data_IF_582542456425
#
_entry.id   IF_582542456425
#
_cell.length_a   1.000
_cell.length_b   1.000
_cell.length_c   1.000
_cell.angle_alpha   90.00
_cell.angle_beta   90.00
_cell.angle_gamma   90.00
#
_symmetry.space_group_name_H-M   'P 1'
#
loop_
_entity.id
_entity.type
_entity.pdbx_description
1 polymer ?
#
# COMPACT_ATOMS: atom_id res chain seq x y z
N UNK A 1 -3.90 25.95 13.35
CA UNK A 1 -3.89 24.29 13.74
C UNK A 1 -5.06 23.76 12.70
N UNK A 2 -6.23 24.31 12.37
CA UNK A 2 -7.13 24.13 11.04
C UNK A 2 -6.47 23.73 9.64
N UNK A 3 -5.58 24.65 9.12
CA UNK A 3 -4.90 24.76 7.77
C UNK A 3 -4.25 23.73 7.70
N UNK A 4 -3.44 23.09 9.19
CA UNK A 4 -2.24 22.32 8.84
C UNK A 4 -3.16 20.82 8.96
N UNK A 5 -4.10 20.95 9.37
CA UNK A 5 -4.76 19.25 9.80
C UNK A 5 -6.06 18.99 8.38
N UNK A 6 -5.75 19.99 7.77
CA UNK A 6 -6.40 19.86 6.47
C UNK A 6 -5.95 19.55 5.50
N UNK A 7 -4.22 20.02 5.33
CA UNK A 7 -3.75 19.30 4.08
C UNK A 7 -3.03 17.93 4.69
N UNK A 8 -2.58 17.55 5.93
CA UNK A 8 -2.18 16.36 6.45
C UNK A 8 -3.56 15.21 5.81
N UNK A 9 -4.86 15.52 5.85
CA UNK A 9 -6.13 14.81 5.50
C UNK A 9 -5.72 14.22 4.39
N UNK A 10 -5.57 15.49 2.94
CA UNK A 10 -5.56 15.70 1.66
C UNK A 10 -4.65 14.37 1.82
N UNK A 11 -3.67 14.87 2.05
CA UNK A 11 -1.99 13.91 1.67
C UNK A 11 -2.95 12.52 2.26
N UNK A 12 -3.16 12.07 3.25
CA UNK A 12 -3.45 10.72 3.37
C UNK A 12 -4.06 9.80 2.66
N UNK A 13 -5.58 10.98 2.19
CA UNK A 13 -6.83 10.68 1.35
C UNK A 13 -6.12 9.88 0.03
N UNK A 14 -5.43 10.91 -0.86
CA UNK A 14 -4.36 10.96 -1.36
C UNK A 14 -3.59 9.77 -2.07
N UNK A 15 -3.15 9.37 -0.74
CA UNK A 15 -2.05 8.03 -0.63
C UNK A 15 -2.62 6.81 -0.41
N UNK A 16 -4.04 6.73 -0.06
CA UNK A 16 -5.06 5.47 -0.10
C UNK A 16 -5.50 5.67 -1.13
N UNK A 17 -6.21 6.85 -2.03
CA UNK A 17 -6.82 6.66 -3.68
C UNK A 17 -5.59 5.56 -4.28
N UNK A 18 -4.41 6.40 -4.19
CA UNK A 18 -3.54 5.90 -5.19
C UNK A 18 -2.98 4.46 -4.79
N UNK A 19 -3.19 4.24 -3.68
CA UNK A 19 -2.36 2.86 -3.10
C UNK A 19 -3.88 1.47 -3.40
N UNK A 20 -5.18 2.38 -3.32
CA UNK A 20 -6.40 1.44 -4.23
C UNK A 20 -5.87 1.70 -5.83
N UNK A 21 -5.64 2.44 -6.34
CA UNK A 21 -5.58 2.37 -7.59
C UNK A 21 -4.83 1.19 -7.94
N UNK A 22 -3.23 1.37 -7.37
CA UNK A 22 -2.06 0.67 -7.86
C UNK A 22 -2.43 -0.99 -7.59
N UNK A 23 -3.50 -1.43 -6.27
CA UNK A 23 -3.92 -2.81 -6.05
C UNK A 23 -4.86 -3.10 -7.02
N UNK A 24 -5.42 -2.07 -7.76
CA UNK A 24 -6.55 -2.16 -8.73
C UNK A 24 -5.82 -2.45 -10.00
N UNK A 25 -4.30 -2.18 -10.40
CA UNK A 25 -3.83 -1.94 -11.54
C UNK A 25 -3.15 -3.77 -11.46
N UNK A 26 -2.74 -4.35 -10.05
CA UNK A 26 -2.19 -5.19 -9.72
C UNK A 26 -2.79 -6.61 -10.31
N UNK A 27 -4.22 -6.08 -10.12
CA UNK A 27 -5.61 -7.48 -10.89
C UNK A 27 -5.34 -7.88 -12.21
N UNK A 28 -4.65 -7.04 -13.01
CA UNK A 28 -4.61 -6.52 -14.37
C UNK A 28 -3.91 -8.22 -14.68
N UNK A 29 -2.39 -8.46 -13.90
CA UNK A 29 -1.73 -9.34 -14.29
C UNK A 29 -2.30 -10.66 -13.38
N UNK A 30 -2.96 -10.71 -12.97
CA UNK A 30 -4.18 -12.21 -12.37
C UNK A 30 -4.06 -13.00 -13.60
N UNK A 31 -4.24 -14.04 -14.07
CA UNK A 31 -4.60 -14.82 -14.98
C UNK A 31 -6.27 -15.05 -15.09
N UNK A 32 -6.68 -14.01 -15.36
CA UNK A 32 -8.01 -13.90 -14.88
C UNK A 32 -8.44 -13.47 -16.59
N UNK A 33 -9.49 -13.61 -16.97
CA UNK A 33 -10.01 -13.10 -18.52
C UNK A 33 -11.57 -12.40 -18.60
N UNK A 34 -10.40 -11.12 -18.11
CA UNK A 34 -11.44 -9.92 -18.12
C UNK A 34 -12.76 -9.40 -18.75
N UNK A 35 -13.69 -9.19 -18.67
CA UNK A 35 -14.80 -8.71 -19.48
C UNK A 35 -15.03 -7.11 -20.03
N UNK A 36 -15.07 -6.49 -20.84
CA UNK A 36 -15.65 -5.45 -20.93
C UNK A 36 -17.14 -5.17 -20.04
N UNK A 37 -17.08 -3.74 -19.28
CA UNK A 37 -16.18 -3.51 -19.16
C UNK A 37 -15.14 -3.09 -18.06
N UNK A 38 -14.89 -4.14 -17.22
CA UNK A 38 -14.28 -3.83 -16.44
C UNK A 38 -12.51 -4.07 -16.52
N UNK A 39 -12.57 -4.86 -17.47
CA UNK A 39 -11.17 -5.33 -18.53
C UNK A 39 -10.60 -3.40 -18.59
N UNK A 40 -11.38 -2.49 -19.14
CA UNK A 40 -10.89 -1.47 -19.48
C UNK A 40 -10.39 -0.16 -18.46
N UNK A 41 -11.80 -0.30 -17.59
CA UNK A 41 -11.16 0.24 -16.10
C UNK A 41 -9.84 -0.26 -14.93
N UNK A 42 -9.26 -1.31 -15.50
CA UNK A 42 -8.20 -2.09 -15.01
C UNK A 42 -7.22 -1.80 -15.77
N UNK A 43 -7.32 -2.18 -17.24
CA UNK A 43 -6.28 -1.22 -18.04
C UNK A 43 -5.95 0.17 -17.31
N UNK A 44 -6.72 1.10 -17.52
CA UNK A 44 -6.49 2.38 -17.43
C UNK A 44 -5.68 2.23 -15.86
N UNK A 45 -6.66 2.06 -14.87
CA UNK A 45 -5.41 1.93 -13.49
C UNK A 45 -4.39 1.15 -13.39
N UNK A 46 -4.01 0.27 -14.07
CA UNK A 46 -2.55 -0.18 -14.24
C UNK A 46 -1.30 0.61 -15.06
N UNK A 47 -2.20 1.91 -15.52
CA UNK A 47 -0.83 2.95 -15.97
C UNK A 47 -0.37 3.42 -14.52
N UNK A 48 -1.48 3.44 -13.46
CA UNK A 48 -0.47 4.03 -12.07
C UNK A 48 0.49 3.04 -11.91
N UNK A 49 0.46 2.22 -12.19
CA UNK A 49 1.37 1.31 -11.82
C UNK A 49 2.80 0.82 -12.27
N UNK A 50 3.19 2.40 -13.69
CA UNK A 50 3.79 2.39 -14.36
C UNK A 50 4.35 1.86 -15.08
N UNK A 51 3.49 0.70 -15.86
CA UNK A 51 3.28 -0.21 -16.86
C UNK A 51 3.10 0.83 -18.09
N UNK A 52 4.23 1.22 -18.86
CA UNK A 52 4.43 1.96 -19.72
C UNK A 52 3.69 1.24 -21.27
N UNK A 53 3.75 -0.18 -21.03
CA UNK A 53 2.65 -1.09 -22.41
C UNK A 53 1.55 -0.19 -23.12
N UNK A 54 1.06 0.81 -22.24
CA UNK A 54 -0.08 1.04 -22.41
C UNK A 54 -0.37 2.49 -23.47
N UNK A 55 1.23 3.29 -23.25
CA UNK A 55 1.66 4.01 -24.65
C UNK A 55 1.99 3.93 -26.12
N UNK A 56 1.18 2.20 -25.86
CA UNK A 56 2.19 1.75 -27.44
C UNK A 56 2.74 2.40 -28.41
N UNK A 57 4.28 2.55 -27.68
CA UNK A 57 5.08 2.73 -28.31
C UNK A 57 5.77 2.24 -29.83
N UNK A 58 5.39 1.21 -30.32
CA UNK A 58 5.06 0.19 -31.32
C UNK A 58 5.01 1.01 -32.29
N UNK A 59 4.28 2.01 -32.02
CA UNK A 59 3.22 3.05 -33.73
C UNK A 59 4.64 3.91 -33.65
N UNK A 60 6.17 4.26 -32.39
CA UNK A 60 6.85 5.25 -32.92
C UNK A 60 7.78 4.29 -33.60
N UNK A 61 8.45 3.22 -33.62
CA UNK A 61 9.36 2.55 -34.02
C UNK A 61 8.96 1.00 -33.45
N UNK A 62 10.26 0.51 -34.13
CA UNK A 62 10.55 -1.26 -33.25
C UNK A 62 11.57 -0.85 -32.22
N UNK A 63 11.14 -0.67 -31.45
CA UNK A 63 11.61 -0.82 -29.95
C UNK A 63 11.94 -2.06 -29.21
N UNK A 64 13.14 -2.52 -29.03
CA UNK A 64 13.50 -3.80 -27.86
C UNK A 64 12.63 -4.20 -26.55
N UNK A 65 12.27 -5.54 -26.79
CA UNK A 65 11.52 -5.49 -25.33
C UNK A 65 12.43 -5.15 -24.17
N UNK A 66 13.94 -5.31 -24.33
CA UNK A 66 14.54 -5.00 -23.00
C UNK A 66 14.37 -3.04 -22.89
N UNK A 67 14.62 -2.62 -23.52
CA UNK A 67 14.58 -1.15 -23.84
C UNK A 67 12.45 -0.83 -23.20
N UNK A 68 11.70 -1.66 -23.68
CA UNK A 68 10.12 -1.13 -23.14
C UNK A 68 10.53 -1.74 -21.40
N UNK A 69 11.59 -2.49 -21.05
CA UNK A 69 11.55 -3.21 -19.62
C UNK A 69 12.14 -2.21 -18.97
N UNK A 70 13.07 -1.64 -19.29
CA UNK A 70 14.17 -0.54 -19.03
C UNK A 70 13.28 0.88 -19.18
N UNK A 71 12.56 1.25 -20.05
CA UNK A 71 11.55 2.39 -20.13
C UNK A 71 10.64 2.04 -18.59
N UNK A 72 10.20 1.14 -18.47
CA UNK A 72 9.13 1.13 -16.99
C UNK A 72 10.00 1.32 -16.14
N UNK A 73 11.11 0.87 -15.93
CA UNK A 73 11.76 1.42 -14.33
C UNK A 73 12.24 2.96 -14.33
N UNK A 74 12.41 3.65 -15.58
CA UNK A 74 13.08 4.93 -15.22
C UNK A 74 12.11 5.81 -14.71
N UNK A 75 10.91 5.89 -14.78
CA UNK A 75 10.13 7.32 -14.34
C UNK A 75 9.84 7.03 -12.86
N UNK A 76 10.54 5.75 -11.89
CA UNK A 76 10.99 5.90 -10.53
C UNK A 76 12.26 6.32 -10.78
N UNK A 77 13.43 6.15 -11.32
CA UNK A 77 14.66 6.57 -11.15
C UNK A 77 14.95 7.82 -11.29
N UNK A 78 14.24 8.41 -12.34
CA UNK A 78 13.79 9.80 -13.13
C UNK A 78 12.93 11.06 -11.98
N UNK A 79 12.40 9.90 -11.39
CA UNK A 79 11.26 11.05 -9.98
C UNK A 79 12.61 10.75 -8.75
N UNK A 80 13.38 10.38 -8.76
CA UNK A 80 13.81 10.19 -6.90
C UNK A 80 15.17 11.31 -7.84
N UNK A 81 15.78 10.76 -9.13
CA UNK A 81 16.93 11.98 -9.74
C UNK A 81 16.77 12.93 -9.56
N UNK A 82 15.25 13.17 -10.10
CA UNK A 82 14.86 14.63 -9.94
C UNK A 82 15.18 15.39 -8.90
N UNK A 83 14.09 14.56 -7.88
CA UNK A 83 13.91 14.98 -6.20
C UNK A 83 15.54 15.49 -5.54
N UNK A 84 16.14 14.42 -5.86
CA UNK A 84 17.79 14.86 -5.61
C UNK A 84 18.57 15.95 -6.03
N UNK A 85 18.06 16.25 -7.37
CA UNK A 85 18.79 17.23 -8.18
C UNK A 85 18.45 19.06 -7.01
N UNK A 86 16.68 18.66 -7.48
CA UNK A 86 16.28 19.73 -6.55
C UNK A 86 16.70 20.16 -5.52
N UNK A 87 16.91 19.40 -5.00
CA UNK A 87 17.06 19.28 -3.02
C UNK A 87 18.92 19.78 -3.25
N UNK A 88 19.42 19.21 -3.97
CA UNK A 88 21.06 19.79 -3.96
C UNK A 88 21.17 21.18 -4.51
N UNK A 89 20.21 21.12 -5.59
CA UNK A 89 19.92 22.76 -6.13
C UNK A 89 19.52 24.00 -4.78
N UNK A 90 18.51 23.28 -4.12
CA UNK A 90 17.60 24.50 -3.14
C UNK A 90 19.00 24.50 -2.04
N UNK A 91 19.99 23.29 -1.55
CA UNK A 91 20.78 23.45 -0.78
C UNK A 91 21.65 24.46 -0.82
N UNK A 92 22.11 24.42 -2.23
CA UNK A 92 23.58 25.42 -2.82
C UNK A 92 22.62 26.56 -2.79
N UNK A 93 21.62 27.02 -3.17
CA UNK A 93 21.35 28.12 -3.85
C UNK A 93 20.65 28.92 -2.22
N UNK A 94 19.62 28.32 -1.95
CA UNK A 94 19.14 28.85 -0.45
C UNK A 94 19.42 28.68 1.27
N UNK A 95 20.56 27.66 1.07
CA UNK A 95 21.06 27.27 2.62
C UNK A 95 22.68 27.31 2.13
N UNK A 96 23.25 28.26 1.64
CA UNK A 96 24.65 27.57 1.11
C UNK A 96 25.56 26.44 1.14
N UNK A 97 24.84 25.52 1.08
CA UNK A 97 25.68 24.22 1.03
C UNK A 97 25.64 23.41 2.06
N UNK A 98 24.82 24.14 3.65
CA UNK A 98 24.66 23.29 4.81
C UNK A 98 23.92 21.75 4.15
N UNK A 99 24.53 21.11 3.64
CA UNK A 99 23.74 19.38 3.31
C UNK A 99 23.21 18.54 4.78
N UNK A 100 24.30 18.79 5.35
CA UNK A 100 25.00 17.80 6.78
C UNK A 100 22.80 18.02 7.79
N UNK A 101 22.56 19.23 7.91
CA UNK A 101 21.49 20.11 8.36
C UNK A 101 20.06 19.73 7.91
N UNK A 102 20.25 19.18 6.60
CA UNK A 102 19.24 19.36 5.16
C UNK A 102 18.79 18.09 4.89
N UNK A 103 19.78 16.82 4.84
CA UNK A 103 19.67 15.66 5.15
C UNK A 103 18.07 15.25 5.33
N UNK A 104 17.60 15.60 6.71
CA UNK A 104 16.42 15.12 6.90
C UNK A 104 14.99 15.19 5.79
N UNK A 105 15.35 16.21 5.32
CA UNK A 105 14.09 16.70 4.04
C UNK A 105 14.21 16.13 2.86
N UNK A 106 15.68 15.15 2.65
CA UNK A 106 15.81 14.56 1.22
C UNK A 106 15.74 13.33 1.60
N UNK A 107 15.64 12.67 2.87
CA UNK A 107 15.28 11.69 3.06
C UNK A 107 13.76 11.09 3.51
N UNK A 108 12.80 12.57 3.50
CA UNK A 108 11.49 12.34 3.94
C UNK A 108 10.78 12.98 2.12
N UNK A 109 11.54 13.12 1.37
CA UNK A 109 11.40 13.46 0.16
C UNK A 109 11.37 12.04 -0.65
N UNK A 110 12.40 11.60 -0.33
CA UNK A 110 13.02 10.23 -1.63
C UNK A 110 11.92 9.05 -1.11
N UNK A 111 11.86 9.22 0.72
CA UNK A 111 11.45 7.64 1.43
C UNK A 111 9.68 7.88 0.99
N UNK A 112 9.32 9.01 0.84
CA UNK A 112 7.82 9.13 0.73
C UNK A 112 7.42 8.79 -1.30
N UNK A 113 8.27 9.30 -2.07
CA UNK A 113 8.04 8.77 -3.21
C UNK A 113 8.40 7.23 -3.53
N UNK A 114 9.27 6.68 -2.53
CA UNK A 114 9.66 5.32 -2.61
C UNK A 114 8.00 4.31 -2.09
N UNK A 115 7.38 5.42 -0.61
CA UNK A 115 6.40 4.32 -0.34
C UNK A 115 5.43 4.97 -0.96
N UNK A 116 4.62 5.77 -1.78
CA UNK A 116 3.97 5.97 -2.80
C UNK A 116 3.75 5.17 -4.07
N UNK A 117 4.72 4.78 -4.44
CA UNK A 117 5.00 3.95 -5.35
C UNK A 117 5.32 2.45 -5.19
N UNK A 118 5.58 1.75 -4.35
CA UNK A 118 6.12 0.76 -3.66
C UNK A 118 5.60 -0.66 -4.46
N UNK A 119 4.09 -0.50 -4.71
CA UNK A 119 3.09 -1.49 -4.95
C UNK A 119 3.76 -1.60 -6.66
N UNK A 120 3.79 -0.26 -7.39
CA UNK A 120 3.86 -0.19 -8.30
C UNK A 120 5.78 -1.27 -8.84
N UNK A 121 6.49 -0.12 -7.89
CA UNK A 121 8.21 -0.39 -8.09
C UNK A 121 8.19 -1.95 -7.62
N UNK A 122 7.49 -2.81 -6.86
CA UNK A 122 7.67 -4.05 -6.98
C UNK A 122 6.81 -4.69 -8.09
N UNK A 123 6.05 -4.24 -8.30
CA UNK A 123 4.78 -5.22 -9.57
C UNK A 123 6.06 -4.94 -10.52
N UNK A 124 6.75 -3.65 -11.14
CA UNK A 124 7.57 -3.74 -12.94
C UNK A 124 8.51 -4.47 -12.47
N UNK A 125 9.66 -4.24 -10.79
CA UNK A 125 10.32 -5.21 -10.62
C UNK A 125 10.48 -6.95 -10.92
N UNK A 126 9.25 -7.48 -10.65
CA UNK A 126 8.81 -8.79 -10.36
C UNK A 126 8.21 -9.20 -11.66
N UNK A 127 7.97 -9.16 -12.53
CA UNK A 127 7.09 -8.78 -14.16
C UNK A 127 8.11 -10.03 -14.80
N UNK A 128 9.66 -9.79 -14.64
CA UNK A 128 10.44 -10.75 -15.73
C UNK A 128 10.20 -12.17 -14.90
N UNK A 129 9.89 -12.26 -13.40
CA UNK A 129 9.38 -13.52 -12.73
C UNK A 129 8.30 -14.33 -13.69
N UNK A 130 7.64 -13.67 -13.82
CA UNK A 130 5.79 -13.76 -14.32
C UNK A 130 5.70 -14.77 -15.78
N UNK A 131 5.91 -15.95 -15.47
CA UNK A 131 5.67 -16.30 -16.54
C UNK A 131 4.52 -17.49 -17.09
N UNK A 132 3.93 -17.81 -18.41
CA UNK A 132 2.86 -18.46 -18.50
C UNK A 132 2.99 -19.43 -19.64
N UNK A 133 2.38 -20.87 -18.81
CA UNK A 133 2.80 -21.91 -19.69
C UNK A 133 1.41 -21.94 -21.23
N UNK A 134 2.20 -22.19 -22.56
CA UNK A 134 1.14 -21.84 -23.69
C UNK A 134 1.33 -23.41 -23.91
N UNK A 135 0.24 -23.69 -25.12
CA UNK A 135 -0.51 -25.11 -25.30
C UNK A 135 0.87 -25.66 -26.23
N UNK A 136 1.63 -24.97 -26.45
CA UNK A 136 2.55 -25.62 -27.29
C UNK A 136 3.89 -26.04 -26.43
N UNK A 137 3.88 -26.04 -24.68
CA UNK A 137 5.19 -26.53 -23.71
C UNK A 137 5.72 -25.51 -23.41
N UNK A 138 5.60 -24.23 -24.00
CA UNK A 138 6.90 -23.53 -23.85
C UNK A 138 5.97 -22.18 -22.64
N UNK A 139 6.58 -21.67 -21.97
CA UNK A 139 6.41 -20.59 -21.25
C UNK A 139 7.10 -19.31 -21.68
N UNK A 140 6.19 -18.21 -21.84
CA UNK A 140 6.09 -17.06 -22.29
C UNK A 140 6.69 -15.66 -21.01
N UNK A 141 6.68 -14.99 -20.92
CA UNK A 141 6.58 -13.79 -19.93
C UNK A 141 5.01 -13.28 -20.23
N UNK A 142 4.36 -12.78 -18.98
CA UNK A 142 2.84 -12.45 -18.91
C UNK A 142 2.89 -11.02 -20.12
N UNK A 143 3.79 -10.26 -19.39
CA UNK A 143 3.90 -8.93 -19.64
C UNK A 143 4.40 -8.86 -21.23
N UNK A 144 5.29 -10.00 -21.46
CA UNK A 144 5.91 -10.03 -22.94
C UNK A 144 6.01 -11.39 -23.46
N UNK A 145 4.91 -11.84 -24.57
CA UNK A 145 4.59 -12.84 -24.81
C UNK A 145 5.42 -13.63 -25.91
N UNK A 146 6.27 -12.49 -26.49
CA UNK A 146 7.33 -12.49 -27.42
C UNK A 146 8.59 -13.16 -26.60
N UNK A 147 8.65 -13.27 -25.23
CA UNK A 147 9.98 -13.34 -24.72
C UNK A 147 9.78 -14.54 -23.87
N UNK A 148 10.25 -15.64 -24.39
CA UNK A 148 10.44 -17.22 -23.84
C UNK A 148 11.10 -17.21 -23.07
N UNK A 149 10.63 -17.63 -21.80
CA UNK A 149 11.38 -17.90 -20.34
C UNK A 149 12.57 -19.11 -20.46
N UNK A 150 13.44 -18.87 -19.77
CA UNK A 150 14.69 -19.59 -19.50
C UNK A 150 15.36 -19.32 -20.64
N UNK A 151 15.15 -19.99 -21.84
CA UNK A 151 15.84 -19.76 -23.38
C UNK A 151 16.26 -18.46 -24.11
N UNK A 152 15.68 -17.33 -23.40
CA UNK A 152 16.10 -16.05 -24.07
C UNK A 152 17.17 -15.71 -23.85
N UNK A 153 18.19 -15.05 -24.16
CA UNK A 153 19.05 -14.71 -23.63
C UNK A 153 18.65 -13.03 -23.27
N UNK A 154 17.07 -12.77 -23.63
CA UNK A 154 16.90 -11.11 -23.09
C UNK A 154 15.81 -11.74 -22.02
N UNK A 155 15.61 -12.93 -21.78
CA UNK A 155 15.01 -13.15 -20.56
C UNK A 155 15.91 -12.51 -19.32
N UNK A 156 16.93 -13.52 -19.79
CA UNK A 156 18.22 -13.27 -18.62
C UNK A 156 18.53 -12.13 -18.50
N UNK A 157 18.74 -11.33 -19.63
CA UNK A 157 19.27 -9.84 -18.98
C UNK A 157 17.93 -9.13 -18.14
N UNK A 158 16.48 -9.27 -18.51
CA UNK A 158 15.84 -8.76 -17.81
C UNK A 158 15.51 -9.48 -16.19
N UNK A 159 16.06 -10.47 -16.00
CA UNK A 159 15.76 -10.95 -14.76
C UNK A 159 17.23 -10.52 -14.36
N UNK A 160 18.29 -10.40 -14.31
CA UNK A 160 19.59 -9.66 -14.01
C UNK A 160 19.27 -7.94 -13.24
N UNK A 161 18.60 -7.66 -14.63
CA UNK A 161 17.73 -5.72 -13.90
C UNK A 161 17.24 -5.79 -13.27
N UNK A 162 16.04 -6.60 -13.24
CA UNK A 162 14.86 -7.06 -12.23
C UNK A 162 15.55 -7.20 -10.31
N UNK A 163 16.75 -7.94 -10.40
CA UNK A 163 17.53 -8.72 -9.11
C UNK A 163 17.99 -7.28 -8.57
N UNK A 164 18.77 -6.30 -9.45
CA UNK A 164 19.33 -5.07 -8.91
C UNK A 164 18.15 -4.29 -8.47
N UNK A 165 17.01 -3.78 -9.21
CA UNK A 165 16.09 -3.02 -9.07
C UNK A 165 15.67 -3.71 -8.11
N UNK A 166 15.35 -4.89 -7.05
CA UNK A 166 14.95 -5.40 -6.19
C UNK A 166 15.44 -4.89 -4.63
N UNK A 167 16.71 -4.17 -5.19
CA UNK A 167 17.72 -3.46 -4.19
C UNK A 167 17.11 -2.79 -3.33
N UNK A 168 15.95 -1.89 -4.25
CA UNK A 168 15.52 -0.75 -3.66
C UNK A 168 13.95 -1.29 -2.67
N UNK A 169 13.11 -2.00 -3.20
CA UNK A 169 11.76 -1.98 -2.63
C UNK A 169 12.31 -3.20 -1.16
N UNK A 170 13.77 -3.67 -1.53
CA UNK A 170 14.54 -4.67 -0.08
C UNK A 170 14.59 -4.31 0.64
N UNK A 171 15.33 -2.97 0.38
CA UNK A 171 16.50 -2.20 1.05
C UNK A 171 15.63 -0.95 2.04
N UNK A 172 14.57 -0.80 0.84
CA UNK A 172 13.34 0.20 1.25
C UNK A 172 12.53 -0.79 3.22
N UNK A 173 12.22 -1.83 3.10
CA UNK A 173 11.63 -2.93 4.01
C UNK A 173 12.46 -3.55 4.77
N UNK A 174 13.74 -2.99 4.63
CA UNK A 174 14.77 -2.94 5.50
C UNK A 174 14.97 -1.79 6.88
N UNK A 175 14.94 -0.49 5.95
CA UNK A 175 14.82 0.85 6.75
C UNK A 175 13.59 0.83 7.62
N UNK A 176 12.71 0.16 7.18
CA UNK A 176 11.21 -0.02 7.56
C UNK A 176 11.38 -0.51 9.24
N UNK A 177 11.59 -1.95 9.04
CA UNK A 177 11.83 -2.95 10.58
C UNK A 177 12.81 -1.91 11.13
N UNK A 178 14.12 -1.69 10.58
CA UNK A 178 14.75 -0.76 11.71
C UNK A 178 14.17 0.29 12.37
N UNK A 179 13.35 1.47 11.79
CA UNK A 179 13.00 2.41 12.10
C UNK A 179 11.67 2.28 13.25
N UNK A 180 11.16 0.90 13.08
CA UNK A 180 10.18 0.34 13.95
C UNK A 180 10.80 -0.04 15.04
N UNK A 181 11.79 -0.79 14.73
CA UNK A 181 12.39 -1.12 15.89
C UNK A 181 12.95 -0.31 17.07
N UNK A 182 13.44 0.70 15.97
CA UNK A 182 14.32 1.88 17.25
C UNK A 182 13.30 3.23 17.46
N UNK A 183 12.25 3.08 16.94
CA UNK A 183 11.20 4.11 17.14
C UNK A 183 11.05 4.43 18.81
N UNK A 184 10.91 3.59 19.57
CA UNK A 184 10.92 4.18 21.00
C UNK A 184 11.82 4.03 21.85
N UNK A 185 13.18 4.04 21.66
CA UNK A 185 14.37 4.02 22.12
C UNK A 185 14.64 5.45 21.67
N UNK A 186 14.27 6.08 20.04
CA UNK A 186 14.82 7.38 19.74
C UNK A 186 13.96 8.58 20.25
N UNK A 187 12.50 8.39 20.76
CA UNK A 187 11.14 8.92 20.93
C UNK A 187 11.69 9.13 22.24
N UNK A 188 12.42 8.35 23.00
CA UNK A 188 12.26 8.72 24.67
C UNK A 188 13.68 9.50 24.89
N UNK A 189 14.77 9.29 23.70
CA UNK A 189 15.98 10.25 24.02
C UNK A 189 15.91 11.82 23.30
N UNK A 190 14.18 12.02 22.57
CA UNK A 190 14.08 12.70 22.06
C UNK A 190 14.97 13.48 20.35
N UNK A 191 15.33 12.19 19.93
CA UNK A 191 16.09 12.58 18.99
C UNK A 191 15.12 13.07 17.73
N UNK A 192 15.05 14.88 17.51
CA UNK A 192 14.40 15.33 16.75
C UNK A 192 15.20 15.25 15.36
N UNK A 193 16.13 14.92 15.48
CA UNK A 193 17.17 14.67 13.74
C UNK A 193 16.18 12.85 12.71
N UNK A 194 15.92 12.25 13.96
CA UNK A 194 15.67 10.79 13.40
C UNK A 194 14.18 11.15 12.89
N UNK A 195 13.19 11.85 13.92
CA UNK A 195 12.03 11.76 14.00
C UNK A 195 11.66 12.79 12.61
N UNK A 196 12.15 13.70 12.50
CA UNK A 196 12.30 14.44 11.04
C UNK A 196 12.83 13.74 10.20
N UNK A 197 13.31 12.81 10.35
CA UNK A 197 14.29 12.53 8.82
C UNK A 197 12.66 11.24 8.86
N UNK A 198 12.66 10.52 9.45
CA UNK A 198 11.34 9.38 8.92
C UNK A 198 9.48 9.90 9.36
N UNK A 199 9.59 11.01 9.30
CA UNK A 199 8.18 11.80 9.70
C UNK A 199 7.38 11.41 8.55
N UNK A 200 7.77 11.24 7.50
CA UNK A 200 6.46 10.31 6.40
C UNK A 200 5.94 9.08 6.59
N UNK A 201 6.77 8.23 7.58
CA UNK A 201 6.57 7.04 7.92
C UNK A 201 5.72 6.85 9.45
N UNK A 202 6.26 7.72 9.78
CA UNK A 202 5.61 7.49 11.57
C UNK A 202 4.09 8.64 11.76
N UNK A 203 4.65 9.50 10.59
CA UNK A 203 3.35 10.37 11.46
C UNK A 203 2.14 10.08 10.57
N UNK A 204 2.18 8.79 9.81
CA UNK A 204 0.15 8.86 9.14
C UNK A 204 -0.62 8.11 10.56
N UNK A 205 0.38 7.14 11.26
CA UNK A 205 -0.22 6.42 12.13
C UNK A 205 -0.27 6.69 13.53
N UNK A 206 -1.04 6.37 14.52
CA UNK A 206 -1.09 6.86 16.19
C UNK A 206 0.23 6.69 16.58
N UNK A 207 0.85 6.75 17.74
CA UNK A 207 1.99 6.59 18.15
C UNK A 207 1.77 5.49 18.89
N UNK A 208 0.67 4.65 19.45
CA UNK A 208 0.68 3.70 19.85
C UNK A 208 0.45 2.31 18.59
N UNK A 209 0.06 2.51 17.56
CA UNK A 209 0.04 1.57 16.36
C UNK A 209 0.86 1.33 15.45
N UNK A 210 2.34 2.19 15.75
CA UNK A 210 3.57 2.23 15.02
C UNK A 210 3.99 1.37 14.12
N UNK A 211 4.03 -0.01 15.01
CA UNK A 211 3.83 -1.11 14.53
C UNK A 211 3.29 -1.49 12.91
N UNK A 212 2.17 -1.44 13.31
CA UNK A 212 1.40 -1.15 11.71
C UNK A 212 2.46 -0.80 10.20
N UNK A 213 2.91 0.08 10.87
CA UNK A 213 3.87 0.52 9.16
C UNK A 213 4.50 -0.71 8.89
N UNK A 214 4.81 -2.15 9.42
CA UNK A 214 5.35 -3.30 8.96
C UNK A 214 4.90 -3.85 8.15
N UNK A 215 3.26 -4.09 8.66
CA UNK A 215 2.16 -4.25 8.10
C UNK A 215 1.63 -4.05 6.83
N UNK A 216 2.43 -2.52 6.62
CA UNK A 216 1.60 -1.74 5.61
C UNK A 216 2.62 -1.71 4.64
N UNK A 217 3.52 -2.08 4.80
CA UNK A 217 4.49 -2.23 4.10
C UNK A 217 4.98 -3.80 3.39
N UNK A 218 4.40 -4.44 4.34
CA UNK A 218 4.70 -5.89 4.18
C UNK A 218 3.72 -6.36 3.05
N UNK A 219 2.12 -5.65 3.39
CA UNK A 219 1.23 -5.57 2.41
C UNK A 219 1.46 -5.25 0.63
N UNK A 220 1.89 -4.07 0.94
CA UNK A 220 2.79 -3.52 -0.32
C UNK A 220 3.77 -4.36 -1.18
N UNK A 221 4.23 -5.01 -0.19
CA UNK A 221 5.44 -6.39 -1.02
C UNK A 221 4.75 -7.70 -1.96
N UNK A 222 4.01 -7.84 -1.11
CA UNK A 222 3.08 -9.44 -0.94
C UNK A 222 2.74 -9.26 -2.20
N UNK A 223 1.58 -8.62 -1.97
CA UNK A 223 0.75 -8.20 -3.57
C UNK A 223 0.54 -8.24 -4.55
N UNK A 224 1.61 -7.59 -4.66
CA UNK A 224 2.39 -7.30 -6.55
C UNK A 224 3.32 -9.25 -6.60
N UNK A 225 3.82 -9.53 -5.55
CA UNK A 225 3.77 -11.48 -5.44
C UNK A 225 2.93 -11.80 -5.76
N UNK A 226 1.60 -11.93 -5.50
CA UNK A 226 0.28 -12.90 -6.08
C UNK A 226 0.50 -13.57 -7.43
N UNK A 227 0.25 -12.50 -8.32
CA UNK A 227 0.26 -13.01 -9.87
C UNK A 227 1.47 -14.01 -10.24
N UNK A 228 2.44 -14.28 -9.57
CA UNK A 228 4.03 -14.91 -9.98
C UNK A 228 3.50 -17.19 -9.25
N UNK A 229 2.52 -16.68 -8.93
CA UNK A 229 1.66 -18.37 -8.80
C UNK A 229 1.33 -18.57 -10.02
N UNK A 230 1.50 -19.89 -10.57
CA UNK A 230 0.86 -20.80 -11.59
C UNK A 230 -0.73 -20.86 -11.83
N UNK A 231 -0.77 -21.39 -10.67
CA UNK A 231 -2.32 -21.27 -10.50
C UNK A 231 -3.45 -20.17 -10.31
N UNK A 232 -4.23 -20.20 -11.03
CA UNK A 232 -5.04 -18.81 -11.08
C UNK A 232 -5.82 -18.89 -9.84
N UNK A 233 -6.66 -20.02 -9.25
CA UNK A 233 -7.40 -20.23 -8.05
C UNK A 233 -6.24 -20.04 -6.76
N UNK A 234 -5.40 -20.63 -6.38
CA UNK A 234 -4.09 -20.05 -5.66
C UNK A 234 -3.98 -18.67 -5.90
N UNK A 235 -3.76 -17.42 -7.03
CA UNK A 235 -3.88 -16.52 -6.75
C UNK A 235 -5.41 -15.86 -6.30
N UNK A 236 -6.17 -16.19 -6.90
CA UNK A 236 -7.62 -15.31 -6.15
C UNK A 236 -7.30 -15.83 -4.52
N UNK A 237 -7.39 -17.03 -4.09
CA UNK A 237 -7.43 -17.81 -2.29
C UNK A 237 -6.47 -16.43 -1.96
N UNK A 238 -5.64 -16.78 -2.51
CA UNK A 238 -3.90 -16.32 -1.21
C UNK A 238 -4.55 -14.65 -1.73
N UNK A 239 -4.51 -13.73 -2.66
CA UNK A 239 -5.31 -12.33 -2.68
C UNK A 239 -5.89 -11.95 -1.44
N UNK A 240 -6.77 -12.56 -1.92
CA UNK A 240 -8.82 -12.64 -0.78
C UNK A 240 -7.88 -13.00 0.22
N UNK A 241 -7.50 -13.44 0.95
CA UNK A 241 -6.64 -14.28 2.01
C UNK A 241 -5.89 -12.54 2.66
N UNK A 242 -4.82 -12.42 2.24
CA UNK A 242 -4.22 -11.56 2.47
C UNK A 242 -4.98 -10.34 2.28
N UNK A 243 -5.89 -9.54 1.34
CA UNK A 243 -6.46 -8.56 1.58
C UNK A 243 -7.25 -8.11 2.97
N UNK A 244 -7.97 -9.72 3.18
CA UNK A 244 -8.64 -9.79 4.16
C UNK A 244 -8.23 -9.62 5.58
N UNK A 245 -7.11 -10.17 6.05
CA UNK A 245 -6.22 -10.52 6.85
C UNK A 245 -5.54 -9.12 7.56
N UNK A 246 -5.18 -8.16 6.10
CA UNK A 246 -4.95 -7.25 6.51
C UNK A 246 -6.09 -6.22 7.13
N UNK A 247 -7.32 -6.53 6.36
CA UNK A 247 -7.87 -5.39 6.64
C UNK A 247 -9.00 -5.77 8.00
N UNK A 248 -8.78 -7.44 8.67
CA UNK A 248 -9.19 -7.26 10.16
C UNK A 248 -7.98 -6.91 10.67
N UNK A 249 -6.67 -6.97 10.83
CA UNK A 249 -5.77 -6.40 11.87
C UNK A 249 -6.26 -4.82 11.73
N UNK A 250 -6.87 -4.04 10.69
CA UNK A 250 -6.64 -2.59 10.42
C UNK A 250 -8.39 -1.91 10.98
N UNK A 251 -8.98 -3.07 10.50
CA UNK A 251 -10.19 -2.22 11.56
C UNK A 251 -9.99 -3.24 13.19
N UNK A 252 -9.42 -3.73 13.81
CA UNK A 252 -9.62 -3.91 15.04
C UNK A 252 -8.34 -3.02 15.58
N UNK A 253 -7.41 -2.57 14.78
CA UNK A 253 -6.56 -1.57 15.48
C UNK A 253 -6.67 -0.07 14.87
N UNK A 254 -7.23 -0.06 14.27
CA UNK A 254 -7.44 1.57 13.58
C UNK A 254 -5.88 2.32 14.03
N UNK A 255 -5.69 1.91 12.90
CA UNK A 255 -3.53 2.49 13.53
C UNK A 255 -3.40 4.14 12.67
N UNK A 256 -4.75 4.58 11.89
CA UNK A 256 -4.24 5.74 10.96
C UNK A 256 -4.71 6.89 12.31
N UNK A 257 -3.60 7.83 12.27
CA UNK A 257 -3.78 9.03 13.01
C UNK A 257 -5.18 10.04 13.10
N UNK A 258 -5.66 10.14 11.93
CA UNK A 258 -6.95 10.61 11.06
C UNK A 258 -7.79 9.35 11.45
N UNK A 259 -9.14 9.69 12.10
CA UNK A 259 -10.46 8.83 12.30
C UNK A 259 -11.11 8.25 10.42
N UNK A 260 -11.08 9.64 9.75
CA UNK A 260 -11.67 9.46 8.77
C UNK A 260 -10.65 8.69 7.84
N UNK A 261 -9.39 8.42 7.62
CA UNK A 261 -8.51 7.47 7.16
C UNK A 261 -8.79 6.07 7.62
N UNK A 262 -9.37 5.76 8.76
CA UNK A 262 -9.85 4.49 9.31
C UNK A 262 -10.75 3.99 8.53
N UNK A 263 -11.84 4.40 8.13
CA UNK A 263 -12.52 4.41 7.55
C UNK A 263 -12.48 3.87 6.06
N UNK A 264 -11.64 5.03 5.84
CA UNK A 264 -11.71 4.86 3.82
C UNK A 264 -10.18 4.05 3.42
N UNK A 265 -9.56 3.46 4.45
CA UNK A 265 -8.92 2.19 4.39
C UNK A 265 -9.75 1.15 4.04
N UNK A 266 -10.44 0.68 5.71
CA UNK A 266 -11.04 -0.37 5.61
C UNK A 266 -12.47 -0.04 4.88
N UNK A 267 -12.98 0.54 4.08
CA UNK A 267 -14.14 0.81 3.13
C UNK A 267 -13.48 0.45 1.80
N UNK A 268 -12.23 0.55 1.15
CA UNK A 268 -11.60 0.33 0.05
C UNK A 268 -10.70 -0.81 -0.12
N UNK A 269 -10.77 -1.40 1.21
CA UNK A 269 -10.50 -2.84 1.75
C UNK A 269 -11.59 -3.88 1.07
N UNK A 270 -12.56 -3.42 1.53
CA UNK A 270 -13.73 -3.98 1.35
C UNK A 270 -13.88 -4.03 0.52
N UNK A 271 -14.66 -2.88 -0.77
CA UNK A 271 -14.65 -2.90 -1.79
C UNK A 271 -13.93 -4.02 -2.49
N UNK A 272 -12.15 -4.10 -2.20
CA UNK A 272 -11.52 -5.24 -3.11
C UNK A 272 -11.63 -6.29 -2.56
N UNK A 273 -11.89 -6.58 -1.54
CA UNK A 273 -12.47 -8.31 -1.34
C UNK A 273 -14.21 -8.69 -1.52
N UNK A 274 -14.81 -7.44 -1.70
CA UNK A 274 -16.15 -7.80 -2.65
C UNK A 274 -15.89 -8.17 -4.11
N UNK A 275 -14.90 -7.12 -4.60
CA UNK A 275 -14.82 -6.77 -5.91
C UNK A 275 -13.47 -8.46 -6.15
N UNK A 276 -12.90 -9.38 -5.54
CA UNK A 276 -11.80 -10.10 -5.74
C UNK A 276 -12.85 -11.56 -5.73
N UNK A 277 -13.96 -11.96 -4.31
CA UNK A 277 -14.80 -12.43 -4.63
C UNK A 277 -15.82 -12.58 -5.72
N UNK A 278 -16.13 -11.32 -6.18
CA UNK A 278 -17.36 -11.11 -7.29
C UNK A 278 -16.55 -12.35 -8.53
N UNK A 279 -15.50 -11.95 -8.69
CA UNK A 279 -14.19 -12.53 -9.52
C UNK A 279 -14.52 -13.96 -9.75
N UNK A 280 -13.87 -14.19 -8.76
CA UNK A 280 -13.69 -15.81 -8.45
C UNK A 280 -14.97 -16.80 -8.64
N UNK A 281 -15.96 -15.71 -8.30
CA UNK A 281 -17.02 -15.99 -8.77
C UNK A 281 -17.72 -16.64 -10.35
N UNK A 282 -17.79 -15.77 -10.72
CA UNK A 282 -17.64 -15.52 -12.38
C UNK A 282 -16.66 -15.58 -13.40
N UNK A 283 -15.89 -16.23 -12.68
CA UNK A 283 -14.67 -17.46 -13.73
C UNK A 283 -14.99 -18.82 -13.85
N UNK A 284 -16.40 -18.86 -13.42
CA UNK A 284 -16.98 -20.43 -13.20
C UNK A 284 -17.89 -20.19 -14.71
N UNK A 285 -17.99 -19.26 -15.29
CA UNK A 285 -19.06 -19.58 -16.07
C UNK A 285 -18.45 -19.10 -18.05
N UNK A 286 -17.35 -19.28 -18.02
CA UNK A 286 -16.78 -18.63 -18.95
C UNK A 286 -15.76 -19.76 -20.08
N UNK A 287 -15.48 -21.12 -19.14
CA UNK A 287 -14.85 -22.58 -19.74
C UNK A 287 -15.63 -23.12 -19.61
N UNK A 288 -17.55 -22.93 -19.80
CA UNK A 288 -18.51 -24.10 -19.89
C UNK A 288 -18.62 -24.04 -21.64
N UNK A 289 -18.62 -22.85 -22.28
CA UNK A 289 -18.72 -23.05 -24.15
C UNK A 289 -17.44 -23.82 -24.78
N UNK A 290 -16.37 -24.09 -24.46
CA UNK A 290 -15.31 -24.79 -24.56
C UNK A 290 -14.70 -26.49 -23.96
N UNK A 291 -15.24 -27.26 -24.68
CA UNK A 291 -14.89 -28.16 -24.16
C UNK A 291 -15.62 -29.42 -23.55
N UNK A 292 -16.01 -29.99 -24.36
CA UNK A 292 -16.83 -31.60 -23.64
C UNK A 292 -15.85 -32.86 -23.03
N UNK A 293 -15.25 -32.16 -22.12
CA UNK A 293 -14.42 -33.12 -21.41
C UNK A 293 -13.25 -32.85 -20.38
N UNK A 294 -14.55 -32.95 -19.25
CA UNK A 294 -13.68 -33.06 -17.69
C UNK A 294 -14.30 -33.11 -16.72
N UNK A 295 -15.03 -33.74 -15.83
CA UNK A 295 -15.76 -34.30 -14.86
C UNK A 295 -15.15 -33.64 -13.50
N UNK A 296 -13.58 -33.45 -13.41
CA UNK A 296 -12.68 -33.32 -12.34
C UNK A 296 -12.28 -32.01 -12.30
N UNK A 297 -12.20 -31.35 -13.49
CA UNK A 297 -12.53 -29.90 -13.12
C UNK A 297 -13.29 -28.96 -12.94
N UNK A 298 -14.53 -29.75 -12.98
CA UNK A 298 -16.08 -29.01 -12.22
C UNK A 298 -15.56 -28.62 -11.26
N UNK A 299 -15.63 -29.82 -10.02
CA UNK A 299 -15.43 -29.68 -8.78
C UNK A 299 -13.76 -28.66 -8.44
N UNK A 300 -12.89 -28.58 -9.14
CA UNK A 300 -11.95 -27.53 -8.00
C UNK A 300 -12.66 -26.09 -8.32
N UNK A 301 -13.88 -25.53 -9.43
CA UNK A 301 -14.13 -24.59 -9.30
C UNK A 301 -15.61 -24.15 -8.58
N UNK A 302 -16.16 -25.48 -8.35
CA UNK A 302 -17.21 -25.19 -7.22
C UNK A 302 -16.53 -25.36 -5.58
N UNK A 303 -15.48 -25.84 -5.44
CA UNK A 303 -14.84 -25.39 -4.25
C UNK A 303 -14.25 -24.37 -3.68
N UNK A 304 -13.67 -23.89 -5.26
CA UNK A 304 -13.28 -22.33 -4.74
C UNK A 304 -14.30 -21.01 -4.64
N UNK A 305 -15.70 -21.24 -5.80
CA UNK A 305 -16.94 -20.62 -5.44
C UNK A 305 -17.16 -20.96 -3.73
N UNK A 306 -17.28 -21.51 -3.53
CA UNK A 306 -17.41 -21.96 -2.22
C UNK A 306 -16.80 -21.48 -0.86
N UNK A 307 -14.93 -21.40 -0.96
CA UNK A 307 -14.64 -20.92 -0.62
C UNK A 307 -14.46 -19.60 -0.19
N UNK A 308 -14.22 -19.04 -1.38
CA UNK A 308 -14.53 -17.13 -1.58
C UNK A 308 -15.93 -16.76 -1.13
N UNK A 309 -16.79 -17.33 -1.60
CA UNK A 309 -17.98 -17.58 -0.64
C UNK A 309 -18.19 -16.90 1.05
N UNK A 310 -17.93 -18.17 1.33
CA UNK A 310 -17.41 -17.96 2.85
C UNK A 310 -16.77 -17.07 3.59
N UNK A 311 -15.15 -17.46 3.08
CA UNK A 311 -14.50 -16.26 2.78
C UNK A 311 -15.00 -15.04 3.39
N UNK A 312 -15.64 -14.08 1.99
CA UNK A 312 -16.16 -12.89 1.83
C UNK A 312 -17.63 -13.10 2.98
N UNK A 313 -18.78 -13.72 3.27
CA UNK A 313 -18.97 -13.48 3.94
C UNK A 313 -18.61 -13.19 5.71
N UNK A 314 -17.71 -14.68 6.06
CA UNK A 314 -17.14 -14.27 7.35
C UNK A 314 -16.53 -12.74 7.35
N UNK A 315 -15.76 -12.38 6.35
CA UNK A 315 -15.11 -10.85 6.29
C UNK A 315 -15.83 -9.83 6.30
N UNK A 316 -17.77 -9.87 5.69
CA UNK A 316 -18.52 -9.27 5.80
C UNK A 316 -18.92 -9.07 7.49
N UNK A 317 -19.58 -9.96 7.72
CA UNK A 317 -19.49 -9.96 8.89
C UNK A 317 -19.08 -9.91 9.90
N UNK A 318 -18.09 -9.95 10.26
CA UNK A 318 -16.61 -9.27 10.61
C UNK A 318 -16.49 -8.02 10.95
N UNK A 319 -16.26 -7.78 9.81
CA UNK A 319 -16.45 -5.75 9.16
C UNK A 319 -17.64 -5.33 10.25
N UNK A 320 -19.25 -5.64 9.95
CA UNK A 320 -20.14 -5.29 10.18
C UNK A 320 -19.56 -5.11 11.35
N UNK A 321 -19.82 -6.17 12.45
CA UNK A 321 -19.56 -6.42 13.87
C UNK A 321 -18.83 -5.23 14.29
N UNK A 322 -17.59 -5.47 13.56
CA UNK A 322 -16.66 -3.77 14.15
C UNK A 322 -17.09 -2.80 13.90
N UNK A 323 -18.16 -2.66 12.74
CA UNK A 323 -18.32 -1.30 12.52
C UNK A 323 -19.81 -0.87 13.46
N UNK A 324 -20.24 -2.18 13.96
CA UNK A 324 -21.55 -1.47 14.59
C UNK A 324 -20.94 -1.38 15.84
N UNK A 325 -19.96 -2.06 16.68
CA UNK A 325 -18.97 -2.04 17.52
C UNK A 325 -19.03 -0.46 18.12
N UNK A 326 -17.88 0.08 16.59
CA UNK A 326 -17.12 0.96 16.77
C UNK A 326 -18.90 2.26 16.33
N UNK A 327 -19.80 2.00 16.28
CA UNK A 327 -20.86 3.31 15.80
C UNK A 327 -21.36 3.03 17.25
N UNK A 328 -21.32 2.22 17.94
CA UNK A 328 -22.04 1.97 19.01
C UNK A 328 -21.07 2.91 20.42
N UNK A 329 -20.01 2.36 20.27
CA UNK A 329 -18.60 2.92 21.21
C UNK A 329 -18.73 4.90 20.58
N UNK A 330 -18.67 5.31 19.39
CA UNK A 330 -18.84 6.05 19.21
C UNK A 330 -19.93 7.22 19.85
N UNK A 331 -21.45 6.45 19.79
CA UNK A 331 -22.61 7.43 19.96
C UNK A 331 -22.56 7.04 21.59
N UNK A 332 -22.00 6.19 21.94
CA UNK A 332 -22.25 6.05 23.48
C UNK A 332 -20.71 7.23 24.36
N UNK A 333 -20.07 7.35 23.12
CA UNK A 333 -18.71 8.27 23.52
C UNK A 333 -19.27 9.78 23.46
N UNK A 334 -20.20 10.31 22.84
CA UNK A 334 -21.29 11.34 22.91
C UNK A 334 -21.69 11.67 23.88
N UNK A 335 -22.22 10.31 24.45
CA UNK A 335 -23.16 10.68 26.21
C UNK A 335 -22.09 11.15 26.98
N UNK A 336 -20.80 10.80 26.85
CA UNK A 336 -19.95 11.09 28.16
C UNK A 336 -19.05 12.42 28.08
N UNK A 337 -19.11 13.43 28.74
CA UNK A 337 -18.11 14.42 28.66
C UNK A 337 -16.81 13.76 28.55
N UNK A 338 -16.07 14.60 27.40
CA UNK A 338 -14.90 14.37 27.29
C UNK A 338 -13.79 14.91 28.42
N UNK A 339 -14.18 15.54 29.32
CA UNK A 339 -13.65 16.13 30.13
C UNK A 339 -14.36 16.28 31.41
N UNK A 340 -13.32 15.62 32.21
CA UNK A 340 -14.64 15.51 33.78
C UNK A 340 -14.11 16.60 34.75
N UNK A 341 -12.79 17.47 34.40
CA UNK A 341 -12.45 18.54 35.01
C UNK A 341 -11.89 19.77 34.19
N UNK A 342 -12.33 21.04 34.36
CA UNK A 342 -11.76 21.97 33.45
C UNK A 342 -10.60 22.73 34.29
N UNK A 343 -9.67 23.05 33.88
CA UNK A 343 -8.67 23.90 34.68
C UNK A 343 -8.48 25.28 33.88
N UNK A 344 -9.26 26.42 34.34
CA UNK A 344 -9.14 27.91 34.18
C UNK A 344 -7.90 28.57 34.41
N UNK A 345 -6.72 29.32 33.61
CA UNK A 345 -5.85 29.94 34.05
C UNK A 345 -5.53 31.15 33.62
N UNK A 346 -4.59 31.58 33.76
CA UNK A 346 -4.08 32.98 33.34
C UNK A 346 -3.21 32.86 32.02
N UNK A 347 -3.44 33.44 30.97
CA UNK A 347 -2.72 32.93 29.88
C UNK A 347 -1.05 33.05 29.63
N UNK A 348 -0.90 34.50 30.24
CA UNK A 348 0.60 34.90 30.48
C UNK A 348 1.30 34.22 31.20
N UNK A 349 0.54 34.04 32.65
CA UNK A 349 1.46 33.49 34.18
C UNK A 349 1.84 32.38 34.72
N UNK A 350 0.56 31.28 34.05
CA UNK A 350 -0.02 30.18 34.97
C UNK A 350 0.43 28.99 33.58
N UNK A 351 0.49 29.35 32.47
CA UNK A 351 0.67 28.19 31.42
C UNK A 351 1.64 26.77 31.41
N UNK A 352 2.56 27.55 32.29
CA UNK A 352 3.08 25.88 32.98
C UNK A 352 2.48 24.92 33.91
N UNK A 353 2.55 26.27 34.77
CA UNK A 353 1.28 25.25 36.06
C UNK A 353 0.86 24.69 35.51
N UNK A 354 -0.03 25.00 34.84
CA UNK A 354 -2.03 24.67 34.27
C UNK A 354 -1.42 23.22 33.60
N UNK A 355 -0.63 23.16 33.07
CA UNK A 355 0.31 21.82 32.57
C UNK A 355 0.87 21.02 33.07
N UNK A 356 1.18 20.91 34.29
CA UNK A 356 1.94 20.23 34.97
C UNK A 356 0.73 20.12 36.12
N UNK A 357 0.09 20.88 36.35
CA UNK A 357 -1.67 20.51 36.82
C UNK A 357 -1.83 19.23 36.89
N UNK A 358 -2.04 19.75 35.30
CA UNK A 358 -3.25 18.20 34.70
C UNK A 358 -2.27 17.09 34.24
N UNK A 359 -1.07 17.21 34.04
CA UNK A 359 -0.22 16.11 34.35
C UNK A 359 -0.49 15.54 35.61
N UNK A 360 -0.41 15.95 36.67
CA UNK A 360 -0.44 15.81 38.01
C UNK A 360 -1.59 14.67 38.30
N UNK A 361 -2.60 15.47 37.87
CA UNK A 361 -3.93 15.25 37.87
C UNK A 361 -4.32 13.76 37.49
N UNK A 362 -4.00 13.92 36.25
CA UNK A 362 -4.34 13.06 35.16
C UNK A 362 -3.28 11.73 35.67
N UNK A 363 -2.40 11.55 36.40
CA UNK A 363 -1.74 10.43 37.07
C UNK A 363 -2.55 10.17 38.99
N UNK A 364 -3.07 10.65 39.15
CA UNK A 364 -4.65 10.89 40.35
C UNK A 364 -5.78 9.47 39.60
N UNK A 365 -6.22 10.86 38.78
CA UNK A 365 -7.38 10.56 38.37
C UNK A 365 -7.08 9.99 37.05
N UNK A 366 -8.08 8.54 36.20
CA UNK A 366 -8.17 8.09 35.14
C UNK A 366 -8.72 8.99 33.92
N UNK A 367 -9.27 10.19 34.09
CA UNK A 367 -9.92 10.62 33.63
C UNK A 367 -9.62 12.14 32.88
N UNK A 368 -9.93 12.83 31.98
CA UNK A 368 -9.41 13.77 31.34
C UNK A 368 -10.02 15.22 31.42
N UNK A 369 -8.28 15.85 31.62
CA UNK A 369 -8.52 17.61 32.52
C UNK A 369 -8.54 18.38 31.22
N UNK A 370 -9.31 18.97 30.77
CA UNK A 370 -9.11 20.36 30.24
C UNK A 370 -8.61 21.67 30.52
N UNK A 371 -7.73 22.18 29.73
CA UNK A 371 -6.87 23.76 30.21
C UNK A 371 -7.65 24.55 29.03
N UNK A 372 -8.08 25.34 29.80
CA UNK A 372 -8.66 26.83 28.46
C UNK A 372 -7.64 27.81 28.42
#
# INVERSE_FOLDING_TARGET
>A
TTHGLSSILILVVSSLIMALMQKIGVFHSLSIAWVSPIAEIIELLSVMNLSLDLLRFECLGKVSVLSRYIASLCPIFLMLGAGCLVHVVLVLVRHGGRFRERTPALIQTVGTVIMFFLIAIVHVVVSPFHCVGNPNGLFTMYAYPEVICGESSVHGAMIGIAMAACILPVGFAVIVCLVVWEFPKRIARGDSKFLRSFYFLIFRFRPEAFWYLLVFTTRSIVLPLVPLLPNRVGQILLMVTLVSGVAWIQCRSFPWRIPLANYLDSAMMLCLIIFLCAVGFLSEGQDIITEAGSASREDEHRMIAMLCSVLLVTCLTLGAGVLVFAVFVHLRGRTTKEFKYFICHHKKDAAAQARLLKINLQSIVSCNVFID
#
